data_IF_321081231071
#
_entry.id   IF_321081231071
#
_cell.length_a   1.000
_cell.length_b   1.000
_cell.length_c   1.000
_cell.angle_alpha   90.00
_cell.angle_beta   90.00
_cell.angle_gamma   90.00
#
_symmetry.space_group_name_H-M   'P 1'
#
loop_
_entity.id
_entity.type
_entity.pdbx_description
1 polymer ?
#
# COMPACT_ATOMS: atom_id res chain seq x y z
N UNK A 1 37.78 -41.68 -6.13
CA UNK A 1 37.03 -40.77 -6.62
C UNK A 1 36.50 -40.09 -5.71
N UNK A 2 36.90 -38.48 -5.96
CA UNK A 2 36.41 -37.72 -4.68
C UNK A 2 34.67 -36.79 -5.49
N UNK A 3 34.30 -37.34 -4.04
CA UNK A 3 32.15 -36.99 -4.14
C UNK A 3 32.73 -35.03 -3.83
N UNK A 4 32.64 -34.59 -5.68
CA UNK A 4 32.26 -33.21 -5.17
C UNK A 4 30.78 -32.74 -4.81
N UNK A 5 30.74 -32.52 -3.56
CA UNK A 5 29.22 -31.59 -3.42
C UNK A 5 28.88 -30.80 -4.01
N UNK A 6 27.64 -30.59 -4.21
CA UNK A 6 26.70 -29.87 -5.41
C UNK A 6 26.82 -29.20 -4.13
N UNK A 7 27.13 -27.35 -4.15
CA UNK A 7 26.75 -26.28 -3.12
C UNK A 7 25.29 -25.91 -3.80
N UNK A 8 24.70 -25.91 -3.12
CA UNK A 8 23.34 -25.48 -3.46
C UNK A 8 23.84 -23.44 -3.82
N UNK A 9 23.06 -23.18 -4.90
CA UNK A 9 23.19 -21.97 -4.93
C UNK A 9 22.49 -21.08 -4.20
N UNK A 10 23.91 -19.59 -3.87
CA UNK A 10 22.66 -18.58 -3.18
C UNK A 10 21.37 -18.61 -3.93
N UNK A 11 19.86 -18.96 -3.40
CA UNK A 11 18.16 -18.59 -3.63
C UNK A 11 19.05 -16.91 -3.91
N UNK A 12 19.43 -16.25 -4.72
CA UNK A 12 19.25 -14.88 -4.83
C UNK A 12 17.35 -14.37 -4.34
N UNK A 13 17.48 -14.30 -3.27
CA UNK A 13 16.07 -13.60 -3.04
C UNK A 13 15.91 -12.41 -3.84
N UNK A 14 15.91 -12.82 -4.71
CA UNK A 14 15.72 -11.37 -5.70
C UNK A 14 14.44 -11.16 -5.44
N UNK A 15 14.18 -9.67 -4.24
CA UNK A 15 12.45 -9.03 -4.00
C UNK A 15 12.19 -8.75 -5.40
N UNK A 16 10.71 -9.48 -5.51
CA UNK A 16 9.88 -9.66 -6.98
C UNK A 16 9.61 -8.25 -6.96
N UNK A 17 10.42 -7.92 -7.86
CA UNK A 17 9.72 -6.24 -8.34
C UNK A 17 9.27 -5.87 -9.48
N UNK A 18 8.33 -7.31 -9.57
CA UNK A 18 7.05 -7.32 -10.41
C UNK A 18 5.96 -7.12 -9.47
N UNK A 19 5.15 -6.54 -8.90
CA UNK A 19 4.02 -6.06 -9.26
C UNK A 19 3.25 -4.54 -8.97
N UNK A 20 3.75 -3.91 -10.31
CA UNK A 20 3.43 -1.96 -10.16
C UNK A 20 1.94 -1.96 -9.80
N UNK A 21 0.84 -2.75 -8.93
CA UNK A 21 -0.39 -3.17 -8.84
C UNK A 21 -0.44 -2.95 -7.18
N UNK A 22 -1.63 -1.98 -7.18
CA UNK A 22 -1.53 -2.31 -5.00
C UNK A 22 -2.42 -3.19 -5.13
N UNK A 23 -1.98 -3.60 -3.92
CA UNK A 23 -2.33 -5.26 -3.14
C UNK A 23 -4.17 -4.65 -3.00
N UNK A 24 -5.08 -5.93 -3.66
CA UNK A 24 -6.79 -5.13 -3.28
C UNK A 24 -6.87 -5.19 -1.70
N UNK A 25 -5.87 -6.68 -1.09
CA UNK A 25 -6.46 -5.92 0.76
C UNK A 25 -5.98 -4.96 1.36
N UNK A 26 -4.68 -4.03 0.44
CA UNK A 26 -4.17 -3.13 1.05
C UNK A 26 -5.20 -1.66 0.81
N UNK A 27 -5.96 -1.93 -0.39
CA UNK A 27 -6.82 -0.77 -0.77
C UNK A 27 -8.15 -0.71 -0.03
N UNK A 28 -8.14 -2.11 0.34
CA UNK A 28 -9.65 -2.24 1.83
C UNK A 28 -8.99 -1.63 2.64
N UNK A 29 -8.39 -2.00 3.42
CA UNK A 29 -7.52 -1.42 4.38
C UNK A 29 -7.26 0.14 5.04
N UNK A 30 -6.88 0.24 3.69
CA UNK A 30 -7.33 2.21 3.20
C UNK A 30 -8.11 2.79 3.38
N UNK A 31 -9.66 1.81 2.73
CA UNK A 31 -10.80 2.40 2.97
C UNK A 31 -11.23 2.07 4.27
N UNK A 32 -10.73 1.41 4.98
CA UNK A 32 -11.12 0.89 6.23
C UNK A 32 -10.85 1.94 7.29
N UNK A 33 -9.93 2.40 6.99
CA UNK A 33 -9.23 3.27 8.29
C UNK A 33 -9.38 4.69 8.00
N UNK A 34 -9.77 4.58 6.35
CA UNK A 34 -10.35 6.12 6.72
C UNK A 34 -11.61 6.44 5.90
N UNK A 35 -12.32 5.11 6.41
CA UNK A 35 -13.62 5.32 6.78
C UNK A 35 -14.09 5.78 8.48
N UNK A 36 -13.26 5.00 9.16
CA UNK A 36 -13.74 6.17 10.40
C UNK A 36 -13.02 7.38 10.66
N UNK A 37 -12.33 8.13 9.48
CA UNK A 37 -12.08 9.11 9.90
C UNK A 37 -13.45 10.31 8.96
N UNK A 38 -13.60 9.69 7.94
CA UNK A 38 -14.28 10.81 6.80
C UNK A 38 -15.55 9.92 6.23
N UNK A 39 -15.63 8.89 7.46
CA UNK A 39 -17.37 8.17 7.08
C UNK A 39 -17.15 7.14 5.64
N UNK A 40 -18.68 6.93 5.40
CA UNK A 40 -18.68 5.92 3.60
C UNK A 40 -18.40 6.70 2.66
N UNK A 41 -17.67 7.75 2.74
CA UNK A 41 -17.24 8.75 1.56
C UNK A 41 -15.82 7.90 1.20
N UNK A 42 -15.12 7.28 2.17
CA UNK A 42 -13.75 6.60 1.98
C UNK A 42 -13.39 5.36 0.95
N UNK A 43 -14.91 5.43 0.62
CA UNK A 43 -15.50 4.01 -0.61
C UNK A 43 -15.01 5.18 -1.91
N UNK A 44 -15.84 6.05 -2.12
CA UNK A 44 -15.69 6.79 -3.34
C UNK A 44 -14.02 7.73 -3.36
N UNK A 45 -13.88 7.83 -2.47
CA UNK A 45 -11.93 8.33 -2.47
C UNK A 45 -11.16 7.57 -2.59
N UNK A 46 -11.27 5.91 -2.23
CA UNK A 46 -10.65 5.43 -2.51
C UNK A 46 -10.98 4.70 -3.89
N UNK A 47 -11.81 4.43 -4.35
CA UNK A 47 -11.72 4.32 -5.65
C UNK A 47 -11.66 5.12 -6.58
N UNK A 48 -11.69 6.65 -6.93
CA UNK A 48 -11.49 7.27 -7.81
C UNK A 48 -9.95 7.96 -7.68
N UNK A 49 -9.06 7.32 -6.43
CA UNK A 49 -8.01 7.31 -6.20
C UNK A 49 -7.41 6.19 -7.17
N UNK A 50 -7.79 5.13 -6.88
CA UNK A 50 -7.42 4.65 -8.09
C UNK A 50 -7.71 4.35 -9.56
N UNK A 51 -8.63 5.01 -9.64
CA UNK A 51 -9.16 5.91 -11.12
C UNK A 51 -7.78 6.16 -11.39
N UNK A 52 -7.94 7.70 -10.72
CA UNK A 52 -6.73 8.39 -11.36
C UNK A 52 -5.18 8.16 -11.88
N UNK A 53 -4.95 6.94 -10.45
CA UNK A 53 -3.53 6.53 -10.13
C UNK A 53 -2.99 5.03 -10.56
N UNK A 54 -3.44 4.13 -11.53
CA UNK A 54 -4.43 2.73 -11.83
C UNK A 54 -2.31 1.93 -11.58
N UNK A 55 -1.23 2.52 -11.36
CA UNK A 55 -0.17 1.67 -11.48
C UNK A 55 0.18 2.80 -10.28
N UNK A 56 -0.05 3.29 -8.96
CA UNK A 56 0.64 3.75 -7.80
C UNK A 56 1.18 2.88 -7.04
N UNK A 57 2.35 3.19 -6.23
CA UNK A 57 2.36 2.27 -5.34
C UNK A 57 1.45 2.23 -3.97
N UNK A 58 2.19 1.46 -3.16
CA UNK A 58 0.89 1.69 -2.18
C UNK A 58 1.44 2.99 -0.69
N UNK A 59 2.57 3.99 -1.34
CA UNK A 59 2.91 5.30 -0.80
C UNK A 59 2.48 6.22 -1.59
N UNK A 60 2.24 6.45 -2.97
CA UNK A 60 2.24 7.39 -4.06
C UNK A 60 0.35 7.25 -3.71
N UNK A 61 -0.26 5.77 -3.67
CA UNK A 61 -1.80 5.50 -3.06
C UNK A 61 -1.77 6.65 -1.98
N UNK A 62 -1.31 6.25 -0.84
CA UNK A 62 -1.89 6.98 0.53
C UNK A 62 -1.74 8.45 0.34
N UNK A 63 -0.50 8.70 -0.20
CA UNK A 63 -0.49 10.38 -0.31
C UNK A 63 -1.46 10.70 -1.33
N UNK A 64 -1.85 10.22 -2.21
CA UNK A 64 -3.00 10.82 -2.83
C UNK A 64 -4.14 10.53 -2.30
N UNK A 65 -4.51 9.77 -1.67
CA UNK A 65 -5.25 10.08 -0.86
C UNK A 65 -5.58 10.90 0.22
N UNK A 66 -4.98 11.37 0.79
CA UNK A 66 -4.40 12.12 2.01
C UNK A 66 -4.27 13.94 1.50
N UNK A 67 -4.11 13.93 -0.02
CA UNK A 67 -4.76 15.10 -0.76
C UNK A 67 -6.24 15.00 -1.22
N UNK A 68 -7.12 14.39 -1.12
CA UNK A 68 -8.19 14.39 -1.46
C UNK A 68 -9.16 14.53 0.05
N UNK A 69 -8.72 14.02 0.99
CA UNK A 69 -8.96 14.26 2.27
C UNK A 69 -8.96 16.16 3.02
N UNK A 70 -10.37 16.90 2.38
CA UNK A 70 -10.26 18.24 2.93
C UNK A 70 -9.92 18.65 4.24
N UNK A 71 -10.09 18.01 5.20
CA UNK A 71 -9.25 18.26 6.70
C UNK A 71 -8.04 17.58 6.47
N UNK A 72 -7.01 18.64 6.86
CA UNK A 72 -5.48 18.11 7.25
C UNK A 72 -5.38 17.27 8.52
N UNK A 73 -6.43 17.49 9.35
CA UNK A 73 -5.79 16.60 10.57
C UNK A 73 -6.06 15.80 9.68
N UNK A 74 -7.63 14.96 9.48
CA UNK A 74 -7.57 13.57 9.27
C UNK A 74 -7.01 12.96 7.88
N UNK A 75 -6.34 14.31 7.46
CA UNK A 75 -4.96 13.45 6.15
C UNK A 75 -3.92 13.10 7.31
N UNK A 76 -3.33 13.82 8.45
CA UNK A 76 -2.08 13.40 9.54
C UNK A 76 -2.36 12.25 10.30
N UNK A 77 -4.09 11.53 10.60
CA UNK A 77 -4.08 11.03 11.63
C UNK A 77 -4.43 9.65 10.41
N UNK A 78 -4.83 9.91 9.09
CA UNK A 78 -4.93 8.32 8.30
C UNK A 78 -3.39 7.81 8.25
N UNK A 79 -2.43 9.11 7.28
CA UNK A 79 -1.04 8.62 7.90
C UNK A 79 -0.84 7.66 8.45
N UNK A 80 -0.78 8.51 9.65
CA UNK A 80 -0.45 7.96 10.78
C UNK A 80 -0.97 6.81 11.51
N UNK A 81 -2.02 5.93 11.23
CA UNK A 81 -2.64 4.79 11.44
C UNK A 81 -1.85 3.90 10.62
N UNK A 82 -1.49 4.03 9.17
CA UNK A 82 -1.22 3.23 8.74
C UNK A 82 0.67 3.16 8.80
N UNK A 83 1.35 4.14 9.36
CA UNK A 83 2.49 3.79 9.86
C UNK A 83 2.56 2.90 10.90
N UNK A 84 1.66 3.40 12.36
CA UNK A 84 1.30 2.79 12.88
C UNK A 84 1.16 1.45 12.95
N UNK A 85 0.28 1.16 11.84
CA UNK A 85 -0.36 -0.63 11.96
C UNK A 85 1.39 -1.74 11.06
N UNK A 86 2.20 -0.72 10.57
CA UNK A 86 3.09 -2.01 9.86
C UNK A 86 2.90 -1.58 8.93
N UNK A 87 1.71 -1.06 7.58
CA UNK A 87 1.54 -1.06 6.10
C UNK A 87 2.19 0.04 5.47
N UNK A 88 2.61 0.50 5.90
CA UNK A 88 3.38 1.53 5.59
C UNK A 88 4.70 1.58 6.00
#
# INVERSE_FOLDING_TARGET
QPWVSPTPLPISSAPNRNSNLLDPNFVALCQQELAELIGPMATIVCQRTLIQNPNSSAQEFVKALSQQIPNQKYAQDFKRRLLSSGHL
#
